data_IF_553878039802
#
_entry.id   IF_553878039802
#
_cell.length_a   1.000
_cell.length_b   1.000
_cell.length_c   1.000
_cell.angle_alpha   90.00
_cell.angle_beta   90.00
_cell.angle_gamma   90.00
#
_symmetry.space_group_name_H-M   'P 1'
#
loop_
_entity.id
_entity.type
_entity.pdbx_description
1 polymer ?
#
# COMPACT_ATOMS: atom_id res chain seq x y z
N UNK A 1 8.01 3.72 33.71
CA UNK A 1 9.65 4.40 34.23
C UNK A 1 10.21 3.94 33.07
N UNK A 2 11.19 4.92 32.99
CA UNK A 2 12.19 4.91 32.02
C UNK A 2 13.06 4.07 32.37
N UNK A 3 13.82 3.08 32.02
CA UNK A 3 14.93 2.25 32.32
C UNK A 3 16.14 2.54 31.06
N UNK A 4 17.61 2.49 31.79
CA UNK A 4 19.05 2.44 30.79
C UNK A 4 18.31 1.39 29.97
N UNK A 5 18.08 0.26 29.76
CA UNK A 5 17.52 -1.12 28.96
C UNK A 5 16.24 0.00 28.08
N UNK A 6 15.45 0.32 28.51
CA UNK A 6 14.49 0.90 27.76
C UNK A 6 15.51 2.36 26.58
N UNK A 7 16.09 2.92 26.78
CA UNK A 7 17.13 4.18 26.10
C UNK A 7 17.91 3.20 25.01
N UNK A 8 18.82 2.31 25.94
CA UNK A 8 19.22 1.62 24.34
C UNK A 8 18.49 1.31 23.48
N UNK A 9 17.43 0.73 23.77
CA UNK A 9 16.77 0.17 22.63
C UNK A 9 16.04 0.90 21.88
N UNK A 10 15.30 2.66 22.68
CA UNK A 10 15.52 3.48 21.47
C UNK A 10 16.41 3.74 20.84
N UNK A 11 17.63 3.88 21.46
CA UNK A 11 18.47 4.35 20.20
C UNK A 11 18.89 3.40 19.24
N UNK A 12 19.17 1.92 19.26
CA UNK A 12 19.05 0.59 18.62
C UNK A 12 18.08 1.32 17.52
N UNK A 13 16.64 1.39 17.95
CA UNK A 13 15.46 1.97 16.86
C UNK A 13 15.99 3.14 15.98
N UNK A 14 16.92 3.83 16.20
CA UNK A 14 17.22 5.36 15.47
C UNK A 14 18.20 4.63 14.77
N UNK A 15 18.97 4.13 15.13
CA UNK A 15 20.18 3.82 14.25
C UNK A 15 19.86 3.03 13.03
N UNK A 16 18.74 2.05 13.81
CA UNK A 16 17.99 0.84 13.10
C UNK A 16 17.16 1.78 11.56
N UNK A 17 16.36 2.95 11.99
CA UNK A 17 15.46 3.57 10.85
C UNK A 17 16.74 4.83 10.14
N UNK A 18 17.74 4.84 10.63
CA UNK A 18 18.77 5.32 9.81
C UNK A 18 18.98 4.66 8.58
N UNK A 19 19.49 3.66 8.91
CA UNK A 19 20.07 2.35 7.87
C UNK A 19 18.88 1.84 6.72
N UNK A 20 17.95 2.02 7.48
CA UNK A 20 16.50 1.95 6.46
C UNK A 20 16.01 3.29 4.98
N UNK A 21 16.87 4.24 5.91
CA UNK A 21 17.20 5.79 5.32
C UNK A 21 17.86 5.73 4.27
N UNK A 22 18.92 5.12 4.83
CA UNK A 22 20.23 5.34 3.56
C UNK A 22 20.24 4.27 2.73
N UNK A 23 18.77 3.55 2.92
CA UNK A 23 19.27 2.38 2.03
C UNK A 23 19.07 2.86 0.58
N UNK A 24 19.40 2.17 -0.45
CA UNK A 24 19.27 2.29 -1.62
C UNK A 24 17.74 2.01 -2.63
N UNK A 25 16.83 1.27 -1.59
CA UNK A 25 15.68 0.93 -1.78
C UNK A 25 14.54 2.08 -1.16
N UNK A 26 15.24 2.68 -0.30
CA UNK A 26 14.61 3.95 0.45
C UNK A 26 14.81 5.38 -0.56
N UNK A 27 15.97 5.40 -1.14
CA UNK A 27 16.04 6.35 -2.12
C UNK A 27 15.76 6.54 -3.34
N UNK A 28 15.76 4.87 -4.26
CA UNK A 28 14.67 5.08 -5.28
C UNK A 28 13.39 5.15 -5.36
N UNK A 29 12.47 4.81 -3.92
CA UNK A 29 11.33 5.11 -3.81
C UNK A 29 11.23 6.77 -3.86
N UNK A 30 11.69 7.03 -3.08
CA UNK A 30 11.61 8.89 -2.91
C UNK A 30 12.02 9.49 -4.33
N UNK A 31 12.76 8.75 -5.45
CA UNK A 31 13.06 9.48 -6.63
C UNK A 31 11.91 8.82 -7.20
N UNK A 32 11.34 7.76 -7.13
CA UNK A 32 10.03 7.05 -7.69
C UNK A 32 8.93 8.33 -7.49
N UNK A 33 8.88 8.65 -6.35
CA UNK A 33 8.33 9.69 -6.11
C UNK A 33 7.91 10.99 -6.47
N UNK A 34 8.97 11.76 -6.24
CA UNK A 34 9.44 12.49 -6.66
C UNK A 34 8.60 13.26 -8.40
N UNK A 35 9.26 11.83 -9.16
CA UNK A 35 9.04 11.66 -10.57
C UNK A 35 7.13 11.54 -10.32
N UNK A 36 6.43 11.09 -9.64
CA UNK A 36 5.06 11.02 -10.19
C UNK A 36 4.56 12.17 -9.62
N UNK A 37 5.11 13.12 -8.85
CA UNK A 37 4.59 14.18 -7.99
C UNK A 37 4.74 15.29 -8.79
N UNK A 38 5.86 15.09 -9.73
CA UNK A 38 6.09 16.15 -11.35
C UNK A 38 5.51 15.89 -12.45
N UNK A 39 4.96 14.67 -12.55
CA UNK A 39 4.29 14.01 -13.70
C UNK A 39 2.82 15.12 -14.05
N UNK A 40 2.72 16.06 -14.79
CA UNK A 40 1.24 16.70 -14.92
C UNK A 40 -0.16 15.48 -15.89
N UNK A 41 0.83 14.55 -16.34
CA UNK A 41 -0.23 13.60 -17.13
C UNK A 41 -0.63 12.82 -15.91
N UNK A 42 -0.19 12.11 -15.21
CA UNK A 42 -0.09 11.35 -13.77
C UNK A 42 -1.24 12.19 -12.87
N UNK A 43 -1.24 13.59 -12.88
CA UNK A 43 -2.15 14.42 -11.82
C UNK A 43 -3.21 14.31 -12.56
N UNK A 44 -3.43 14.85 -14.09
CA UNK A 44 -4.72 14.78 -14.74
C UNK A 44 -5.10 13.75 -15.07
N UNK A 45 -5.39 12.66 -14.73
CA UNK A 45 -5.56 11.12 -14.80
C UNK A 45 -6.19 10.94 -13.79
N UNK A 46 -5.26 11.39 -12.72
CA UNK A 46 -5.90 10.96 -11.37
C UNK A 46 -6.93 12.01 -10.49
N UNK A 47 -7.16 13.25 -11.02
CA UNK A 47 -8.11 14.37 -11.31
C UNK A 47 -9.11 13.74 -11.49
N UNK A 48 -8.91 13.11 -12.75
CA UNK A 48 -10.26 12.71 -13.81
C UNK A 48 -11.04 11.61 -13.07
N UNK A 49 -10.23 10.61 -12.20
CA UNK A 49 -9.80 9.37 -11.87
C UNK A 49 -11.39 9.97 -10.42
N UNK A 50 -10.29 10.88 -9.82
CA UNK A 50 -11.38 11.35 -8.60
C UNK A 50 -12.71 11.54 -8.97
N UNK A 51 -12.74 12.70 -9.89
CA UNK A 51 -14.11 12.74 -10.30
C UNK A 51 -15.57 11.93 -10.76
N UNK A 52 -14.78 10.83 -11.17
CA UNK A 52 -15.59 9.42 -11.41
C UNK A 52 -15.92 9.11 -10.25
N UNK A 53 -14.75 8.96 -9.24
CA UNK A 53 -15.01 7.96 -8.11
C UNK A 53 -16.26 9.09 -7.61
N UNK A 54 -16.18 10.05 -6.96
CA UNK A 54 -17.23 11.13 -6.49
C UNK A 54 -18.82 10.92 -6.83
N UNK A 55 -18.29 10.16 -8.16
CA UNK A 55 -19.88 10.41 -8.74
C UNK A 55 -20.38 8.63 -8.72
N UNK A 56 -19.24 7.82 -8.79
CA UNK A 56 -20.07 6.82 -8.27
C UNK A 56 -19.89 6.48 -6.80
N UNK A 57 -19.59 7.26 -6.02
CA UNK A 57 -19.95 6.96 -4.51
C UNK A 57 -21.16 7.80 -4.50
N UNK A 58 -21.46 8.80 -5.13
CA UNK A 58 -23.18 9.30 -4.97
C UNK A 58 -24.02 7.91 -5.70
N UNK A 59 -23.61 7.93 -6.36
CA UNK A 59 -24.70 6.83 -7.04
C UNK A 59 -24.77 5.49 -6.05
N UNK A 60 -23.69 5.07 -5.86
CA UNK A 60 -23.82 3.89 -4.53
C UNK A 60 -24.42 3.82 -3.60
N UNK A 61 -24.72 5.31 -3.05
CA UNK A 61 -25.61 5.41 -1.87
C UNK A 61 -27.28 4.74 -2.53
N UNK A 62 -27.44 4.61 -3.67
CA UNK A 62 -29.24 4.57 -3.96
C UNK A 62 -28.66 2.90 -4.42
N UNK A 63 -27.10 2.13 -4.25
CA UNK A 63 -27.26 1.15 -4.88
C UNK A 63 -27.03 1.04 -6.31
N UNK A 64 -27.43 -0.59 -6.35
CA UNK A 64 -26.68 -1.42 -7.58
C UNK A 64 -27.92 -1.06 -8.54
N UNK A 65 -29.23 -0.88 -8.09
CA UNK A 65 -30.35 -0.60 -9.07
C UNK A 65 -30.45 0.81 -9.29
N UNK A 66 -29.38 1.64 -9.20
CA UNK A 66 -29.70 3.45 -10.18
C UNK A 66 -29.08 3.23 -11.47
N UNK A 67 -30.30 3.48 -12.48
CA UNK A 67 -29.84 3.49 -14.00
C UNK A 67 -28.70 3.70 -14.50
N UNK A 68 -27.85 4.89 -13.75
CA UNK A 68 -26.34 5.17 -14.19
C UNK A 68 -25.45 3.57 -13.77
N UNK A 69 -25.51 3.25 -12.55
CA UNK A 69 -24.77 2.67 -12.10
C UNK A 69 -24.14 1.56 -12.91
N UNK A 70 -24.15 0.77 -13.84
CA UNK A 70 -23.04 0.34 -14.77
C UNK A 70 -22.59 1.11 -15.56
N UNK A 71 -23.12 2.20 -16.16
CA UNK A 71 -22.00 3.30 -16.76
C UNK A 71 -21.31 4.02 -16.21
N UNK A 72 -21.51 4.20 -15.02
CA UNK A 72 -20.12 5.14 -13.89
C UNK A 72 -19.24 4.28 -13.08
N UNK A 73 -20.14 3.21 -12.82
CA UNK A 73 -18.83 1.77 -12.41
C UNK A 73 -17.50 1.28 -13.64
N UNK A 74 -18.19 1.51 -14.65
CA UNK A 74 -17.18 1.04 -16.08
C UNK A 74 -16.41 2.68 -16.58
N UNK A 75 -16.92 3.68 -16.08
CA UNK A 75 -16.50 4.73 -16.68
C UNK A 75 -15.15 4.85 -15.05
N UNK A 76 -15.15 4.92 -14.03
CA UNK A 76 -14.36 5.03 -13.30
C UNK A 76 -13.26 3.79 -12.99
N UNK A 77 -13.54 2.80 -13.23
CA UNK A 77 -12.71 1.41 -13.74
C UNK A 77 -11.55 1.80 -14.48
N UNK A 78 -12.47 2.54 -15.34
CA UNK A 78 -11.25 2.76 -16.92
C UNK A 78 -10.26 3.93 -16.69
N UNK A 79 -10.91 5.11 -16.16
CA UNK A 79 -10.02 5.87 -15.28
C UNK A 79 -9.10 5.72 -14.45
N UNK A 80 -9.39 4.62 -13.68
CA UNK A 80 -8.31 4.22 -12.50
C UNK A 80 -7.55 3.71 -13.40
N UNK A 81 -7.98 2.30 -14.07
CA UNK A 81 -6.69 1.47 -15.09
C UNK A 81 -5.97 2.47 -16.05
N UNK A 82 -6.59 3.50 -16.22
CA UNK A 82 -6.04 4.71 -17.30
C UNK A 82 -4.32 4.99 -16.28
N UNK A 83 -4.23 5.84 -15.12
CA UNK A 83 -3.92 6.27 -14.32
C UNK A 83 -3.01 5.32 -13.43
N UNK A 84 -3.32 3.89 -13.21
CA UNK A 84 -2.33 2.69 -12.60
C UNK A 84 -1.64 2.58 -13.74
N UNK A 85 -1.59 2.50 -15.01
CA UNK A 85 -0.48 1.86 -16.30
C UNK A 85 0.65 2.51 -16.75
N UNK A 86 -0.05 4.16 -15.68
CA UNK A 86 1.29 5.11 -16.61
C UNK A 86 2.51 4.54 -15.76
N UNK A 87 3.65 4.37 -16.28
CA UNK A 87 4.97 4.20 -16.40
C UNK A 87 5.35 4.32 -14.83
N UNK A 88 4.98 5.84 -15.24
CA UNK A 88 5.25 6.71 -13.57
C UNK A 88 4.75 6.06 -12.36
N UNK A 89 3.61 5.61 -12.30
CA UNK A 89 2.88 5.26 -11.40
C UNK A 89 3.08 4.08 -10.86
N UNK A 90 2.97 2.68 -12.17
CA UNK A 90 3.98 1.49 -12.18
C UNK A 90 5.20 1.66 -11.73
N UNK A 91 6.22 2.68 -11.58
CA UNK A 91 7.51 2.50 -11.34
C UNK A 91 7.56 3.02 -9.72
N UNK A 92 6.78 4.02 -9.51
CA UNK A 92 6.42 4.01 -8.22
C UNK A 92 5.98 2.86 -7.12
N UNK A 93 5.12 2.61 -7.67
CA UNK A 93 4.22 1.09 -6.89
C UNK A 93 5.02 -0.31 -6.69
N UNK A 94 6.03 -0.61 -7.76
CA UNK A 94 7.09 -1.16 -7.67
C UNK A 94 8.18 -0.85 -6.39
N UNK A 95 8.60 0.14 -6.38
CA UNK A 95 9.51 0.86 -5.39
C UNK A 95 8.97 0.76 -4.17
N UNK A 96 7.62 1.49 -4.28
CA UNK A 96 6.95 1.34 -2.56
C UNK A 96 6.99 -0.17 -2.23
N UNK A 97 6.25 -1.51 -2.86
CA UNK A 97 6.54 -2.26 -3.01
C UNK A 97 7.92 -3.03 -2.35
N UNK A 98 9.09 -2.82 -3.18
CA UNK A 98 10.07 -3.10 -2.48
C UNK A 98 10.57 -2.54 -1.20
N UNK A 99 10.22 -1.42 -1.15
CA UNK A 99 10.79 -0.82 0.32
C UNK A 99 9.51 -1.90 1.54
N UNK A 100 8.23 -1.65 1.50
CA UNK A 100 7.64 -2.21 2.23
C UNK A 100 8.05 -3.95 2.70
N UNK A 101 8.54 -4.63 1.62
CA UNK A 101 9.30 -5.75 1.36
C UNK A 101 10.50 -5.64 2.22
N UNK A 102 11.20 -4.68 2.22
CA UNK A 102 12.03 -4.28 3.48
C UNK A 102 12.23 -4.08 4.94
N UNK A 103 11.07 -3.59 5.02
CA UNK A 103 10.59 -3.25 6.46
C UNK A 103 9.78 -4.24 7.14
N UNK A 104 9.14 -5.33 6.26
CA UNK A 104 8.60 -6.37 6.56
C UNK A 104 9.80 -7.74 6.80
N UNK A 105 10.55 -7.13 6.59
CA UNK A 105 11.72 -8.19 6.63
C UNK A 105 12.27 -8.70 8.04
N UNK A 106 12.28 -6.81 8.24
CA UNK A 106 13.29 -6.01 9.26
C UNK A 106 12.46 -6.51 10.96
N UNK A 107 10.98 -6.28 10.40
CA UNK A 107 9.87 -6.55 11.57
C UNK A 107 9.77 -8.05 11.50
N UNK A 108 9.81 -8.77 10.79
CA UNK A 108 9.61 -10.32 11.01
C UNK A 108 11.23 -10.93 11.54
N UNK A 109 12.21 -10.31 11.29
CA UNK A 109 13.33 -10.93 11.81
C UNK A 109 13.41 -10.41 13.36
N UNK A 110 13.08 -9.35 14.02
CA UNK A 110 13.29 -8.83 15.20
C UNK A 110 12.12 -9.51 15.92
N UNK A 111 10.88 -9.56 15.49
CA UNK A 111 9.79 -10.54 16.02
C UNK A 111 10.39 -12.10 16.59
N UNK A 112 10.72 -12.70 15.46
CA UNK A 112 11.42 -14.14 16.09
C UNK A 112 12.43 -14.21 16.15
N UNK A 113 13.23 -13.21 16.71
CA UNK A 113 14.06 -13.11 17.91
C UNK A 113 14.12 -12.60 19.03
N UNK A 114 12.87 -12.39 19.39
CA UNK A 114 12.23 -12.41 20.55
C UNK A 114 11.41 -13.58 21.42
N UNK A 115 10.53 -14.39 20.20
CA UNK A 115 9.94 -15.36 20.38
C UNK A 115 9.64 -16.06 19.13
N UNK A 116 10.08 -17.13 18.65
CA UNK A 116 9.63 -18.16 17.56
C UNK A 116 7.53 -18.27 17.29
N UNK A 117 7.41 -17.95 18.32
CA UNK A 117 5.61 -18.24 18.14
C UNK A 117 4.84 -16.64 17.78
N UNK A 118 5.42 -15.78 17.84
CA UNK A 118 5.12 -14.30 17.42
C UNK A 118 4.13 -14.62 16.08
N UNK A 119 2.78 -14.23 16.48
CA UNK A 119 1.79 -13.98 14.87
C UNK A 119 2.00 -12.75 14.49
N UNK A 120 2.53 -12.54 13.74
CA UNK A 120 3.35 -11.32 12.70
C UNK A 120 2.13 -11.07 11.72
N UNK A 121 0.87 -9.85 11.73
CA UNK A 121 0.06 -9.63 10.34
C UNK A 121 1.23 -8.80 9.74
N UNK A 122 2.03 -9.07 8.35
CA UNK A 122 2.83 -8.31 7.68
C UNK A 122 2.14 -8.13 6.32
N UNK A 123 2.57 -7.05 5.78
CA UNK A 123 1.57 -6.63 4.85
C UNK A 123 2.10 -7.28 3.10
N UNK A 124 3.52 -7.89 3.32
CA UNK A 124 3.64 -9.16 2.52
C UNK A 124 3.33 -10.47 2.63
N UNK A 125 2.02 -10.91 1.81
CA UNK A 125 1.08 -12.30 2.33
C UNK A 125 2.45 -13.56 2.23
N UNK A 126 4.02 -13.20 1.88
CA UNK A 126 5.07 -14.59 2.23
C UNK A 126 5.35 -14.24 3.11
N UNK A 127 5.37 -13.08 4.11
CA UNK A 127 6.23 -13.74 5.57
C UNK A 127 5.01 -14.16 6.66
N UNK A 128 3.74 -14.12 6.08
CA UNK A 128 2.92 -14.85 6.73
C UNK A 128 2.95 -16.27 6.69
N UNK A 129 3.41 -16.99 8.37
CA UNK A 129 3.79 -18.32 8.35
C UNK A 129 2.25 -19.44 8.64
N UNK A 130 1.69 -18.72 8.56
CA UNK A 130 -0.32 -18.72 9.07
C UNK A 130 -0.54 -19.07 7.68
N UNK A 131 -0.53 -19.88 6.68
CA UNK A 131 -1.61 -20.10 5.50
C UNK A 131 -3.29 -20.42 6.09
N UNK A 132 -3.78 -19.85 6.59
CA UNK A 132 -5.00 -19.73 7.29
C UNK A 132 -5.83 -18.87 6.64
N UNK A 133 -6.17 -19.38 5.01
CA UNK A 133 -7.85 -19.18 5.25
C UNK A 133 -8.30 -18.03 4.72
N UNK A 134 -8.79 -18.22 3.88
CA UNK A 134 -10.64 -16.78 3.44
C UNK A 134 -11.21 -16.39 4.56
N UNK A 135 -10.60 -16.07 5.23
CA UNK A 135 -11.34 -15.55 6.85
C UNK A 135 -10.94 -14.09 7.04
N UNK A 136 -11.11 -13.01 6.55
CA UNK A 136 -11.56 -11.55 7.06
C UNK A 136 -12.68 -11.20 6.36
N UNK A 137 -13.64 -10.95 7.21
CA UNK A 137 -15.48 -10.43 6.54
C UNK A 137 -15.12 -9.43 6.08
N UNK A 138 -15.29 -9.60 4.36
CA UNK A 138 -16.18 -8.25 3.94
C UNK A 138 -15.88 -8.50 1.88
N UNK A 139 -16.97 -9.14 2.22
CA UNK A 139 -17.97 -9.67 0.40
C UNK A 139 -17.12 -9.58 -0.70
N UNK A 140 -16.47 -10.59 -0.60
CA UNK A 140 -15.96 -11.32 -2.17
C UNK A 140 -17.34 -11.57 -2.92
N UNK A 141 -17.20 -10.60 -3.78
CA UNK A 141 -17.92 -10.79 -5.17
C UNK A 141 -17.36 -10.79 -6.01
N UNK A 142 -17.04 -12.31 -6.47
CA UNK A 142 -16.98 -13.34 -7.93
C UNK A 142 -17.84 -13.04 -8.61
N UNK A 143 -18.29 -12.14 -9.31
CA UNK A 143 -18.84 -12.84 -10.37
C UNK A 143 -18.40 -13.22 -11.60
N UNK A 144 -18.97 -14.31 -12.55
CA UNK A 144 -18.43 -14.78 -13.91
C UNK A 144 -18.68 -13.65 -14.76
#
# INVERSE_FOLDING_TARGET
MITEETLNILDDIEYLSDKILDSRLYHSFKIAEQNLQENDEAHLLYQAFLKSKEQYDEIMRFGKYHPDYQKVMLETRKRKRAYEMLPVVMDYKQKEVALQDLIDEVIVKIAYAVSENVKIETGNPFFQKDASGCATGGSCSCSL
#
